data_IF_545621819099
#
_entry.id   IF_545621819099
#
_cell.length_a   1.000
_cell.length_b   1.000
_cell.length_c   1.000
_cell.angle_alpha   90.00
_cell.angle_beta   90.00
_cell.angle_gamma   90.00
#
_symmetry.space_group_name_H-M   'P 1'
#
loop_
_entity.id
_entity.type
_entity.pdbx_description
1 polymer ?
#
# COMPACT_ATOMS: atom_id res chain seq x y z
N UNK A 1 7.81 5.71 -5.44
CA UNK A 1 7.45 5.81 -4.10
C UNK A 1 6.83 7.43 -3.57
N UNK A 2 6.19 7.48 -2.59
CA UNK A 2 5.86 8.48 -2.51
C UNK A 2 6.32 9.34 -0.75
N UNK A 3 7.52 10.36 -1.02
CA UNK A 3 8.56 10.51 0.01
C UNK A 3 8.62 11.84 0.16
N UNK A 4 8.95 12.73 1.37
CA UNK A 4 9.45 14.29 1.21
C UNK A 4 10.83 14.22 1.35
N UNK A 5 11.01 15.26 1.11
CA UNK A 5 12.56 15.91 0.86
C UNK A 5 13.59 15.31 2.18
N UNK A 6 13.33 15.20 3.53
CA UNK A 6 13.52 14.83 4.97
C UNK A 6 13.52 13.29 4.51
N UNK A 7 12.86 12.29 3.86
CA UNK A 7 13.15 11.45 4.21
C UNK A 7 14.34 10.59 2.91
N UNK A 8 15.34 11.25 2.42
CA UNK A 8 16.03 10.96 1.97
C UNK A 8 17.36 10.20 1.82
N UNK A 9 17.51 9.77 3.60
CA UNK A 9 18.66 8.61 3.40
C UNK A 9 18.08 7.16 3.53
N UNK A 10 16.57 7.08 4.06
CA UNK A 10 15.85 5.93 3.79
C UNK A 10 15.22 5.83 2.83
N UNK A 11 14.70 6.91 1.47
CA UNK A 11 14.82 6.51 0.44
C UNK A 11 16.33 6.01 -0.41
N UNK A 12 17.34 6.49 -0.20
CA UNK A 12 18.65 6.05 -0.71
C UNK A 12 19.16 4.54 -0.51
N UNK A 13 18.60 4.57 0.76
CA UNK A 13 18.68 3.09 1.16
C UNK A 13 17.82 1.90 0.64
N UNK A 14 16.71 2.08 0.48
CA UNK A 14 15.62 1.65 -0.04
C UNK A 14 15.92 1.49 -1.40
N UNK A 15 15.98 2.55 -2.21
CA UNK A 15 16.30 2.33 -3.22
C UNK A 15 17.59 1.74 -4.04
N UNK A 16 18.55 1.53 -3.43
CA UNK A 16 19.81 1.00 -3.51
C UNK A 16 19.37 -0.72 -3.40
N UNK A 17 19.10 -0.89 -1.90
CA UNK A 17 18.61 -2.35 -2.13
C UNK A 17 17.70 -2.66 -3.63
N UNK A 18 16.75 -2.39 -3.55
CA UNK A 18 15.90 -2.82 -4.35
C UNK A 18 16.69 -2.56 -6.15
N UNK A 19 17.61 -1.71 -5.96
CA UNK A 19 18.34 -2.01 -7.48
C UNK A 19 19.38 -3.35 -7.56
N UNK A 20 19.64 -3.55 -6.44
CA UNK A 20 21.08 -4.35 -6.17
C UNK A 20 20.30 -5.70 -6.13
N UNK A 21 19.03 -5.65 -5.81
CA UNK A 21 18.34 -6.97 -5.82
C UNK A 21 17.52 -7.43 -7.28
N UNK A 22 17.17 -6.55 -7.68
CA UNK A 22 16.46 -6.26 -8.63
C UNK A 22 16.77 -5.91 -10.31
N UNK A 23 16.76 -4.00 -9.97
CA UNK A 23 15.81 -3.67 -10.68
C UNK A 23 17.31 -2.81 -11.77
N UNK A 24 18.44 -3.36 -11.24
CA UNK A 24 19.33 -2.84 -12.03
C UNK A 24 19.89 -3.99 -12.84
N UNK A 25 18.81 -5.40 -13.00
CA UNK A 25 18.75 -6.23 -14.04
C UNK A 25 17.91 -5.61 -15.19
N UNK A 26 16.73 -5.16 -14.34
CA UNK A 26 15.45 -4.65 -15.89
C UNK A 26 15.67 -3.30 -16.32
N UNK A 27 16.01 -2.40 -14.96
CA UNK A 27 16.37 -1.21 -15.73
C UNK A 27 14.73 -0.14 -15.68
N UNK A 28 13.65 -0.69 -14.84
CA UNK A 28 12.53 0.11 -14.80
C UNK A 28 12.53 1.27 -13.97
N UNK A 29 11.51 2.06 -14.78
CA UNK A 29 11.98 3.49 -13.98
C UNK A 29 11.33 3.85 -12.60
N UNK A 30 11.93 4.90 -11.75
CA UNK A 30 11.24 5.18 -10.67
C UNK A 30 10.50 6.17 -11.08
N UNK A 31 9.37 6.57 -10.10
CA UNK A 31 8.52 7.61 -9.90
C UNK A 31 8.47 8.27 -9.02
N UNK A 32 8.48 9.73 -8.42
CA UNK A 32 8.63 10.03 -7.08
C UNK A 32 8.03 10.97 -6.74
N UNK A 33 6.99 10.52 -5.85
CA UNK A 33 5.75 11.62 -5.73
C UNK A 33 5.83 12.29 -4.10
N UNK A 34 5.52 13.75 -4.08
CA UNK A 34 5.57 14.78 -2.64
C UNK A 34 4.50 15.57 -2.77
N UNK A 35 3.81 15.83 -1.74
CA UNK A 35 3.43 17.19 -1.71
C UNK A 35 3.67 18.33 -1.79
N UNK A 36 4.94 18.50 -1.24
CA UNK A 36 6.07 19.65 -2.03
C UNK A 36 6.92 19.26 -3.26
N UNK A 37 7.56 20.75 -3.34
CA UNK A 37 8.60 20.09 -4.68
C UNK A 37 9.69 19.56 -3.90
N UNK A 38 10.74 18.66 -5.35
CA UNK A 38 11.86 17.99 -4.71
C UNK A 38 12.85 18.98 -5.07
N UNK A 39 13.77 19.13 -3.53
CA UNK A 39 15.13 19.85 -4.13
C UNK A 39 15.83 18.93 -4.58
N UNK A 40 17.09 20.00 -5.13
CA UNK A 40 18.29 19.88 -5.52
C UNK A 40 18.74 18.32 -5.05
N UNK A 41 18.98 18.24 -3.76
CA UNK A 41 19.92 17.27 -3.26
C UNK A 41 19.59 16.07 -3.47
N UNK A 42 17.77 15.69 -3.10
CA UNK A 42 16.76 14.07 -3.21
C UNK A 42 17.36 14.29 -4.79
N UNK A 43 16.81 14.85 -6.24
CA UNK A 43 16.61 14.28 -6.90
C UNK A 43 18.29 14.04 -7.52
N UNK A 44 19.35 14.67 -7.73
CA UNK A 44 20.70 14.25 -7.32
C UNK A 44 20.95 13.04 -6.84
N UNK A 45 20.70 12.80 -5.64
CA UNK A 45 20.77 11.85 -5.10
C UNK A 45 20.30 10.19 -5.14
N UNK A 46 18.75 10.36 -5.67
CA UNK A 46 18.65 8.85 -6.36
C UNK A 46 18.33 8.93 -7.82
N UNK A 47 18.70 10.09 -8.44
CA UNK A 47 19.28 9.98 -10.04
C UNK A 47 20.26 8.97 -10.30
N UNK A 48 21.71 9.13 -9.39
CA UNK A 48 22.76 8.38 -9.60
C UNK A 48 22.46 6.83 -8.92
N UNK A 49 21.74 6.55 -8.54
CA UNK A 49 21.25 5.26 -7.84
C UNK A 49 21.06 3.79 -8.54
N UNK A 50 19.96 4.54 -10.05
CA UNK A 50 19.97 3.74 -10.79
C UNK A 50 19.98 4.16 -12.31
N UNK A 51 19.74 2.95 -13.62
CA UNK A 51 19.75 2.85 -15.35
C UNK A 51 18.91 3.46 -15.58
N UNK A 52 17.86 3.29 -14.91
CA UNK A 52 16.10 3.65 -15.46
C UNK A 52 15.98 4.96 -15.44
N UNK A 53 14.91 5.83 -16.30
CA UNK A 53 14.54 6.99 -15.86
C UNK A 53 13.73 6.71 -14.86
N UNK A 54 13.99 8.46 -14.30
CA UNK A 54 13.91 8.90 -12.88
C UNK A 54 12.79 9.96 -13.33
N UNK A 55 11.70 10.16 -12.61
CA UNK A 55 10.62 11.34 -12.66
C UNK A 55 10.29 11.48 -11.06
N UNK A 56 10.27 12.85 -11.43
CA UNK A 56 9.38 13.81 -10.03
C UNK A 56 8.63 14.58 -10.21
N UNK A 57 7.93 14.13 -9.95
CA UNK A 57 6.05 14.60 -9.45
C UNK A 57 5.69 15.18 -8.29
N UNK A 58 5.41 17.20 -8.39
CA UNK A 58 4.45 17.29 -7.72
C UNK A 58 2.95 16.79 -7.25
N UNK A 59 2.25 16.55 -6.10
CA UNK A 59 0.73 15.92 -6.06
C UNK A 59 0.15 17.72 -6.30
N UNK A 60 -0.70 17.16 -6.83
CA UNK A 60 -1.87 18.44 -6.92
C UNK A 60 -2.76 18.48 -5.43
N UNK A 61 -2.74 19.43 -5.14
CA UNK A 61 -2.72 19.94 -3.96
C UNK A 61 -4.76 19.10 -3.75
N UNK A 62 -5.53 19.49 -4.30
CA UNK A 62 -7.10 18.75 -4.44
C UNK A 62 -6.64 17.48 -4.33
N UNK A 63 -5.81 16.52 -4.79
CA UNK A 63 -5.41 15.20 -4.34
C UNK A 63 -4.97 15.19 -2.98
N UNK A 64 -4.30 15.92 -2.34
CA UNK A 64 -3.41 16.01 -0.97
C UNK A 64 -4.21 16.47 0.03
N UNK A 65 -4.83 17.42 0.09
CA UNK A 65 -5.32 18.45 1.53
C UNK A 65 -6.96 17.57 2.24
N UNK A 66 -7.50 18.35 3.01
CA UNK A 66 -8.87 18.07 3.42
C UNK A 66 -9.83 18.56 2.48
N UNK A 67 -10.66 17.47 2.20
CA UNK A 67 -11.60 18.29 0.87
C UNK A 67 -12.71 18.95 1.79
N UNK A 68 -13.60 19.62 1.66
CA UNK A 68 -14.04 20.78 1.52
C UNK A 68 -15.47 20.37 2.28
N UNK A 69 -16.09 19.18 2.38
CA UNK A 69 -16.99 18.12 3.05
C UNK A 69 -16.87 18.25 4.47
N UNK A 70 -15.29 18.06 4.87
CA UNK A 70 -14.70 17.35 5.72
C UNK A 70 -15.12 18.23 7.22
N UNK A 71 -16.11 18.56 8.25
CA UNK A 71 -16.15 19.23 9.31
C UNK A 71 -14.78 19.17 10.31
N UNK A 72 -14.19 20.33 9.75
CA UNK A 72 -12.66 20.24 10.74
C UNK A 72 -12.59 20.49 12.29
N UNK A 73 -13.91 20.84 12.62
CA UNK A 73 -14.50 21.22 14.41
C UNK A 73 -14.25 19.45 15.16
N UNK A 74 -14.98 18.64 14.06
CA UNK A 74 -15.09 17.05 14.35
C UNK A 74 -13.79 16.34 14.05
N UNK A 75 -13.57 16.90 12.88
CA UNK A 75 -11.77 15.80 12.74
C UNK A 75 -11.30 16.39 13.80
N UNK A 76 -10.62 17.50 14.10
CA UNK A 76 -9.48 17.93 15.32
C UNK A 76 -10.26 16.99 16.44
N UNK A 77 -11.72 17.35 16.78
CA UNK A 77 -11.67 16.49 18.15
C UNK A 77 -11.48 15.12 18.07
N UNK A 78 -11.79 14.07 17.05
CA UNK A 78 -11.21 12.45 16.56
C UNK A 78 -9.84 12.67 16.97
N UNK A 79 -8.70 13.78 15.94
CA UNK A 79 -7.36 13.79 15.85
C UNK A 79 -7.06 13.89 17.64
N UNK A 80 -7.36 14.71 18.42
CA UNK A 80 -7.17 14.70 19.78
C UNK A 80 -7.49 13.48 20.49
N UNK A 81 -8.42 13.14 20.38
CA UNK A 81 -8.58 11.72 21.05
C UNK A 81 -8.31 10.46 20.61
N UNK A 82 -7.81 9.96 19.52
CA UNK A 82 -6.40 9.56 19.40
C UNK A 82 -5.11 9.72 19.65
N UNK A 83 -4.48 10.90 20.02
CA UNK A 83 -3.94 11.24 20.65
C UNK A 83 -3.62 10.77 21.74
N UNK A 84 -4.69 11.45 22.57
CA UNK A 84 -4.61 10.87 23.99
C UNK A 84 -4.54 9.24 24.30
N UNK A 85 -5.55 8.35 23.00
CA UNK A 85 -5.32 7.23 23.50
C UNK A 85 -4.45 6.36 23.02
N UNK A 86 -3.19 7.08 22.43
CA UNK A 86 -1.86 6.58 22.10
C UNK A 86 -1.84 6.14 20.55
N UNK A 87 -2.58 6.44 19.56
CA UNK A 87 -2.44 5.63 18.56
C UNK A 87 -1.69 6.36 17.81
N UNK A 88 -0.89 5.46 17.47
CA UNK A 88 0.70 6.11 16.44
C UNK A 88 0.06 7.02 15.42
N UNK A 89 0.07 8.20 14.99
CA UNK A 89 -0.11 9.04 13.61
C UNK A 89 -1.65 9.50 14.39
N UNK A 90 -1.65 9.13 15.17
CA UNK A 90 -3.44 9.56 15.82
C UNK A 90 -3.53 10.67 15.78
N UNK A 91 -2.29 12.19 16.22
CA UNK A 91 -2.84 13.31 15.92
C UNK A 91 -2.44 13.65 14.23
N UNK A 92 -1.83 12.99 13.43
CA UNK A 92 -1.33 13.38 12.14
C UNK A 92 -2.43 13.98 10.97
N UNK A 93 -2.63 15.34 10.78
CA UNK A 93 -3.42 15.50 8.76
C UNK A 93 -2.59 15.11 7.68
N UNK A 94 -0.84 15.28 8.30
CA UNK A 94 -0.69 14.33 6.94
C UNK A 94 -0.29 13.05 6.14
N UNK A 95 -0.47 12.54 7.77
CA UNK A 95 -0.77 10.52 7.55
C UNK A 95 -2.13 10.72 6.82
N UNK A 96 -3.36 11.08 7.31
CA UNK A 96 -4.21 11.24 6.67
C UNK A 96 -4.28 11.66 5.54
N UNK A 97 -4.23 12.66 4.88
CA UNK A 97 -3.63 13.02 3.10
C UNK A 97 -2.81 12.20 2.47
N UNK A 98 -1.69 11.46 3.35
CA UNK A 98 -1.11 10.33 2.69
C UNK A 98 -2.27 8.88 2.39
N UNK A 99 -2.68 8.87 3.64
CA UNK A 99 -3.96 7.46 3.42
C UNK A 99 -5.11 7.86 2.58
N UNK A 100 -5.67 8.73 2.52
CA UNK A 100 -6.05 9.31 0.93
C UNK A 100 -5.97 9.19 -0.15
N UNK A 101 -4.79 9.73 -0.45
CA UNK A 101 -3.79 9.95 -1.58
C UNK A 101 -3.51 8.59 -1.86
N UNK A 102 -2.81 7.85 -1.27
CA UNK A 102 -3.13 6.13 -1.48
C UNK A 102 -4.27 5.57 -1.34
N UNK A 103 -4.88 5.82 -0.65
CA UNK A 103 -6.25 5.10 -1.32
C UNK A 103 -7.05 5.61 -2.81
N UNK A 104 -6.60 7.06 -3.25
CA UNK A 104 -7.70 7.73 -4.11
C UNK A 104 -7.03 8.03 -5.57
N UNK A 105 -6.01 8.67 -5.29
CA UNK A 105 -5.23 9.22 -5.92
C UNK A 105 -3.57 9.36 -6.84
N UNK A 106 -2.96 8.46 -6.28
CA UNK A 106 -1.65 7.88 -6.60
C UNK A 106 -2.03 7.53 -7.88
N UNK A 107 -2.61 6.53 -8.42
CA UNK A 107 -2.55 5.81 -9.91
C UNK A 107 -3.44 6.86 -10.85
N UNK A 108 -3.97 8.43 -10.80
CA UNK A 108 -4.77 9.32 -11.33
C UNK A 108 -3.46 10.33 -11.72
N UNK A 109 -2.24 10.16 -10.98
CA UNK A 109 -0.74 11.49 -11.10
C UNK A 109 -0.57 11.43 -12.93
N UNK A 110 -0.52 12.15 -13.42
CA UNK A 110 -0.28 12.46 -14.83
C UNK A 110 1.24 11.58 -15.18
N UNK A 111 2.52 10.97 -14.11
CA UNK A 111 3.44 10.66 -14.81
C UNK A 111 3.17 9.10 -14.80
N UNK A 112 2.15 8.77 -13.53
CA UNK A 112 1.75 7.22 -13.93
C UNK A 112 0.99 6.60 -14.52
N UNK A 113 0.22 7.30 -15.69
CA UNK A 113 -0.74 7.25 -16.46
C UNK A 113 -0.21 6.33 -17.73
N UNK A 114 0.93 6.51 -18.23
CA UNK A 114 1.47 5.61 -18.87
C UNK A 114 1.84 4.60 -18.31
N UNK A 115 1.90 3.98 -17.26
CA UNK A 115 2.14 2.40 -16.92
C UNK A 115 1.34 1.80 -16.42
N UNK A 116 0.94 0.57 -16.48
CA UNK A 116 -0.23 -0.79 -16.15
C UNK A 116 0.30 -0.94 -14.84
N UNK A 117 1.62 -1.36 -14.59
CA UNK A 117 1.47 -1.85 -13.04
C UNK A 117 2.35 -0.73 -12.47
N UNK A 118 2.54 -0.90 -11.24
CA UNK A 118 3.56 0.04 -9.97
C UNK A 118 4.05 -1.32 -9.31
N UNK A 119 4.96 -0.89 -8.60
CA UNK A 119 5.70 -1.97 -7.64
C UNK A 119 5.88 -0.19 -5.85
N UNK A 120 4.91 -0.36 -5.46
CA UNK A 120 5.12 0.94 -4.44
C UNK A 120 6.49 0.31 -3.59
N UNK A 121 7.20 0.96 -2.97
CA UNK A 121 8.32 1.56 -2.41
C UNK A 121 8.21 2.51 -1.42
N UNK A 122 8.56 2.51 -0.08
CA UNK A 122 8.37 2.94 0.93
C UNK A 122 10.06 3.54 1.65
N UNK A 123 10.12 4.74 1.91
CA UNK A 123 11.39 4.31 2.82
C UNK A 123 11.61 3.84 4.01
N UNK A 124 12.93 3.52 4.11
CA UNK A 124 13.50 2.51 5.17
C UNK A 124 12.94 1.07 5.63
N UNK A 125 12.77 0.65 4.01
CA UNK A 125 12.62 -0.76 3.98
C UNK A 125 13.97 -1.82 3.52
N UNK A 126 13.78 -3.21 3.41
CA UNK A 126 14.97 -3.97 3.44
C UNK A 126 14.19 -5.31 2.25
N UNK A 127 15.18 -5.29 1.19
CA UNK A 127 15.47 -6.23 0.26
C UNK A 127 16.13 -7.10 0.51
N UNK A 128 15.57 -8.56 1.22
CA UNK A 128 16.93 -9.72 1.58
C UNK A 128 17.15 -11.05 0.47
N UNK A 129 16.27 -10.52 -0.28
CA UNK A 129 17.03 -11.47 -1.66
C UNK A 129 17.22 -10.93 -3.02
N UNK A 130 17.87 -11.61 -3.20
CA UNK A 130 17.65 -11.47 -4.84
C UNK A 130 16.44 -11.76 -5.91
N UNK A 131 16.20 -10.99 -6.82
CA UNK A 131 14.92 -11.00 -8.08
C UNK A 131 15.23 -11.69 -8.99
N UNK A 132 15.57 -12.84 -9.65
CA UNK A 132 15.97 -12.86 -10.76
C UNK A 132 15.30 -13.32 -11.97
N UNK A 133 13.82 -12.67 -11.57
CA UNK A 133 12.78 -12.82 -12.90
C UNK A 133 12.52 -11.77 -12.70
N UNK A 134 11.14 -11.32 -13.53
CA UNK A 134 10.91 -9.87 -13.77
C UNK A 134 9.63 -10.01 -12.95
N UNK A 135 9.31 -9.32 -11.91
CA UNK A 135 7.63 -9.45 -11.48
C UNK A 135 7.02 -9.05 -12.35
N UNK A 136 6.99 -7.85 -13.08
CA UNK A 136 5.34 -7.18 -13.75
C UNK A 136 5.66 -8.19 -14.77
N UNK A 137 6.23 -8.76 -15.66
CA UNK A 137 5.82 -10.09 -16.40
C UNK A 137 5.14 -11.48 -15.39
N UNK A 138 5.57 -11.70 -14.47
CA UNK A 138 5.11 -12.43 -13.64
C UNK A 138 3.74 -12.64 -13.21
N UNK A 139 3.61 -10.98 -12.87
CA UNK A 139 1.95 -10.33 -12.71
C UNK A 139 1.78 -10.65 -13.41
N UNK A 140 1.54 -10.22 -15.62
CA UNK A 140 1.03 -10.02 -16.64
C UNK A 140 0.69 -10.84 -17.06
N UNK A 141 1.83 -12.19 -16.92
CA UNK A 141 1.78 -13.91 -17.81
C UNK A 141 0.86 -14.86 -16.92
N UNK A 142 0.75 -14.15 -15.59
CA UNK A 142 -0.32 -15.14 -14.94
C UNK A 142 -1.57 -15.03 -14.49
N UNK A 143 -1.55 -13.20 -15.10
CA UNK A 143 -2.99 -12.42 -15.43
C UNK A 143 -3.41 -12.23 -13.53
N UNK A 144 -2.20 -11.77 -12.82
CA UNK A 144 -2.39 -11.48 -11.55
C UNK A 144 -2.80 -9.77 -11.73
N UNK A 145 -2.96 -9.04 -10.52
CA UNK A 145 -3.57 -8.42 -10.62
C UNK A 145 -3.27 -7.15 -9.33
N UNK A 146 -2.84 -8.19 -7.94
CA UNK A 146 -2.48 -7.88 -6.79
C UNK A 146 -1.58 -8.79 -6.06
N UNK A 147 -0.63 -7.93 -5.74
CA UNK A 147 0.89 -8.32 -4.89
C UNK A 147 1.16 -8.24 -3.96
N UNK A 148 1.18 -8.80 -3.21
CA UNK A 148 1.63 -8.81 -1.69
C UNK A 148 2.55 -9.62 -0.64
N UNK A 149 3.54 -9.05 0.10
CA UNK A 149 4.33 -10.19 1.25
C UNK A 149 4.13 -10.41 2.26
N UNK A 150 3.18 -9.23 2.86
CA UNK A 150 2.60 -9.96 4.27
C UNK A 150 0.95 -9.31 4.26
N UNK A 151 0.42 -9.89 5.15
CA UNK A 151 -0.93 -10.01 5.89
C UNK A 151 -0.73 -9.46 7.52
N UNK A 152 -1.73 -8.41 7.91
CA UNK A 152 -1.74 -7.77 9.03
C UNK A 152 -3.22 -7.70 9.61
N UNK A 153 -3.43 -7.96 11.13
CA UNK A 153 -4.59 -7.51 11.62
C UNK A 153 -3.92 -5.83 12.05
N UNK A 154 -5.27 -4.81 11.79
CA UNK A 154 -5.79 -3.76 11.65
C UNK A 154 -5.67 -3.27 13.16
N UNK A 155 -5.77 -2.10 13.77
CA UNK A 155 -5.84 -1.72 14.99
C UNK A 155 -7.37 -1.05 14.76
N UNK A 156 -8.55 -1.82 15.62
CA UNK A 156 -9.91 -1.48 15.55
C UNK A 156 -10.17 -0.22 15.31
N UNK A 157 -9.34 0.70 16.52
CA UNK A 157 -9.81 1.73 16.88
C UNK A 157 -9.28 3.01 15.69
N UNK A 158 -8.77 2.60 15.01
CA UNK A 158 -8.62 3.23 13.53
C UNK A 158 -9.95 3.40 12.11
N UNK A 159 -10.16 2.67 12.76
CA UNK A 159 -11.34 2.14 11.41
C UNK A 159 -12.94 1.24 12.30
N UNK A 160 -13.11 1.48 12.99
CA UNK A 160 -14.17 1.63 13.99
C UNK A 160 -15.48 1.48 13.25
N UNK A 161 -15.67 2.81 12.07
CA UNK A 161 -17.03 2.15 11.11
C UNK A 161 -16.80 1.95 10.11
N UNK A 162 -15.29 1.56 9.46
CA UNK A 162 -15.25 1.30 8.17
C UNK A 162 -15.88 -0.02 7.66
N UNK A 163 -16.27 -1.07 7.94
CA UNK A 163 -16.60 -2.38 7.63
C UNK A 163 -18.26 -1.95 7.67
N UNK A 164 -18.68 -1.23 8.64
CA UNK A 164 -20.32 -0.66 8.31
C UNK A 164 -20.53 0.04 6.96
N UNK A 165 -19.87 0.81 6.60
CA UNK A 165 -19.50 2.01 5.69
C UNK A 165 -19.21 0.90 4.17
N UNK A 166 -18.41 -0.13 4.15
CA UNK A 166 -18.31 -1.09 3.43
C UNK A 166 -19.43 -1.99 2.84
N UNK A 167 -19.97 -2.70 3.77
CA UNK A 167 -20.95 -3.26 3.79
C UNK A 167 -22.43 -1.99 2.96
N UNK A 168 -22.27 -1.29 3.49
CA UNK A 168 -23.67 0.38 3.18
C UNK A 168 -23.33 0.09 1.33
N UNK A 169 -22.19 0.27 0.67
CA UNK A 169 -21.90 0.29 -0.39
C UNK A 169 -22.32 -0.82 -1.22
N UNK A 170 -21.72 -2.34 -0.44
CA UNK A 170 -22.49 -3.41 -1.43
C UNK A 170 -23.69 -3.41 -0.97
N UNK A 171 -24.22 -3.07 -0.15
CA UNK A 171 -25.97 -3.47 -0.52
C UNK A 171 -26.43 -2.56 -1.54
N UNK A 172 -25.49 -1.12 -1.61
CA UNK A 172 -26.28 -0.25 -2.98
C UNK A 172 -25.84 -1.13 -4.23
N UNK A 173 -24.74 -1.62 -4.13
CA UNK A 173 -24.00 -2.34 -5.56
C UNK A 173 -23.52 -3.46 -5.34
N UNK A 174 -24.65 -4.40 -5.57
CA UNK A 174 -24.14 -5.85 -4.92
C UNK A 174 -23.54 -6.87 -6.50
N UNK A 175 -23.73 -5.97 -7.38
CA UNK A 175 -22.80 -6.57 -8.82
C UNK A 175 -21.50 -6.57 -9.20
N UNK A 176 -21.00 -5.92 -7.48
CA UNK A 176 -19.27 -5.04 -7.57
C UNK A 176 -18.87 -6.19 -6.81
N UNK A 177 -19.09 -7.08 -6.23
CA UNK A 177 -18.94 -8.23 -5.46
C UNK A 177 -18.83 -9.32 -6.85
N UNK A 178 -17.19 -9.84 -7.03
CA UNK A 178 -16.76 -11.07 -7.47
C UNK A 178 -17.42 -12.35 -6.78
N UNK A 179 -17.61 -13.25 -7.75
CA UNK A 179 -18.36 -14.50 -6.60
C UNK A 179 -17.12 -15.55 -5.92
N UNK A 180 -16.34 -15.44 -6.89
CA UNK A 180 -14.93 -16.28 -6.44
C UNK A 180 -13.68 -15.33 -5.46
N UNK A 181 -14.36 -14.27 -5.06
CA UNK A 181 -13.63 -13.55 -4.14
C UNK A 181 -12.99 -14.33 -2.90
N UNK A 182 -12.39 -13.08 -2.04
CA UNK A 182 -11.55 -13.55 -1.23
C UNK A 182 -12.30 -13.20 0.28
N UNK A 183 -13.50 -13.05 0.35
CA UNK A 183 -14.18 -12.64 1.33
C UNK A 183 -13.69 -13.63 2.94
N UNK A 184 -13.35 -14.78 2.59
CA UNK A 184 -12.86 -15.47 4.20
C UNK A 184 -11.54 -14.81 4.48
N UNK A 185 -10.83 -14.50 3.73
CA UNK A 185 -9.50 -13.65 4.00
C UNK A 185 -10.42 -12.25 5.02
N UNK A 186 -10.87 -11.32 4.46
CA UNK A 186 -11.69 -10.48 5.07
C UNK A 186 -12.60 -10.79 6.41
N UNK A 187 -12.88 -11.92 6.60
CA UNK A 187 -14.29 -12.06 7.87
C UNK A 187 -14.16 -13.44 7.72
N UNK A 188 -14.45 -13.91 9.27
CA UNK A 188 -14.60 -14.86 9.46
C UNK A 188 -16.34 -15.73 9.58
N UNK A 189 -17.30 -14.80 9.57
CA UNK A 189 -18.46 -14.65 9.61
C UNK A 189 -19.53 -14.23 8.34
N UNK A 190 -18.66 -14.90 7.51
CA UNK A 190 -19.24 -14.52 6.02
C UNK A 190 -19.41 -13.18 5.59
N UNK A 191 -19.20 -12.09 6.30
CA UNK A 191 -19.37 -10.72 6.09
C UNK A 191 -19.90 -10.10 7.04
N UNK A 192 -20.33 -10.74 7.87
CA UNK A 192 -21.27 -9.72 9.27
C UNK A 192 -20.14 -8.84 10.09
N UNK A 193 -18.83 -9.30 9.97
CA UNK A 193 -17.90 -8.60 10.68
C UNK A 193 -16.68 -8.48 9.97
N UNK A 194 -15.79 -7.67 10.23
CA UNK A 194 -14.27 -7.56 9.49
C UNK A 194 -13.67 -8.16 10.64
N UNK A 195 -12.67 -9.58 10.45
CA UNK A 195 -11.72 -9.92 11.12
C UNK A 195 -10.64 -9.10 11.39
N UNK A 196 -10.44 -7.71 10.53
CA UNK A 196 -9.21 -6.59 10.19
C UNK A 196 -8.08 -7.14 9.83
N UNK A 197 -8.06 -7.79 9.00
CA UNK A 197 -7.13 -8.90 8.12
C UNK A 197 -7.21 -8.00 6.84
N UNK A 198 -5.58 -7.16 6.65
CA UNK A 198 -5.56 -6.48 4.86
C UNK A 198 -3.87 -6.59 4.92
N UNK A 199 -4.01 -6.77 4.06
CA UNK A 199 -2.31 -6.91 2.62
C UNK A 199 -1.71 -5.50 3.65
N UNK A 200 -0.26 -5.72 3.44
CA UNK A 200 0.12 -4.55 4.03
C UNK A 200 1.14 -3.51 3.14
N UNK A 201 0.43 -2.18 2.52
CA UNK A 201 0.31 -1.95 1.38
C UNK A 201 1.53 -1.21 1.30
N UNK A 202 2.76 -1.01 1.74
CA UNK A 202 3.90 -0.70 2.20
C UNK A 202 4.77 -1.45 1.06
N UNK A 203 4.14 -2.71 0.62
CA UNK A 203 4.88 -3.33 -0.42
C UNK A 203 3.45 -3.68 -1.38
N UNK A 204 3.55 -3.24 -2.61
CA UNK A 204 2.68 -3.96 -3.35
C UNK A 204 2.80 -3.44 -5.24
N UNK A 205 2.62 -4.94 -5.58
CA UNK A 205 3.04 -4.60 -7.10
C UNK A 205 1.58 -4.61 -7.34
N UNK A 206 0.92 -3.85 -7.99
CA UNK A 206 -0.08 -4.40 -8.34
C UNK A 206 -0.50 -3.46 -9.92
N UNK A 207 -1.67 -4.31 -10.82
CA UNK A 207 -2.32 -3.42 -11.85
C UNK A 207 -3.35 -2.45 -11.69
N UNK A 208 -2.51 -1.08 -12.13
CA UNK A 208 -3.16 0.00 -11.91
C UNK A 208 -4.77 0.30 -12.62
N UNK A 209 -4.99 -0.74 -14.16
CA UNK A 209 -6.11 -0.45 -14.04
C UNK A 209 -7.28 -1.09 -13.44
N UNK A 210 -6.93 -1.87 -12.08
CA UNK A 210 -7.91 -2.45 -11.27
C UNK A 210 -8.34 -0.69 -10.57
N UNK A 211 -7.49 0.19 -9.80
CA UNK A 211 -7.86 1.22 -9.37
C UNK A 211 -8.37 2.09 -10.44
N UNK A 212 -8.03 2.10 -11.79
CA UNK A 212 -8.75 2.91 -12.83
C UNK A 212 -10.10 2.33 -12.85
N UNK A 213 -10.87 1.61 -12.67
CA UNK A 213 -11.81 0.99 -13.17
C UNK A 213 -12.76 1.36 -12.33
N UNK A 214 -14.15 1.40 -12.47
CA UNK A 214 -15.29 2.10 -12.11
C UNK A 214 -15.27 1.42 -10.97
N UNK A 215 -15.40 0.42 -10.40
CA UNK A 215 -15.94 -0.30 -9.18
C UNK A 215 -14.99 0.74 -8.35
N UNK A 216 -13.53 0.37 -8.64
CA UNK A 216 -12.72 0.98 -7.01
C UNK A 216 -12.95 2.29 -6.84
N UNK A 217 -13.27 2.74 -8.27
CA UNK A 217 -13.82 4.48 -8.47
C UNK A 217 -14.77 4.94 -7.53
N UNK A 218 -16.04 4.34 -7.59
CA UNK A 218 -17.27 4.40 -7.13
C UNK A 218 -17.19 3.88 -5.66
N UNK A 219 -16.36 3.37 -5.06
CA UNK A 219 -16.10 2.85 -3.61
C UNK A 219 -15.31 3.49 -3.19
N UNK A 220 -13.94 4.31 -3.73
CA UNK A 220 -13.27 5.14 -3.19
C UNK A 220 -14.42 6.32 -2.81
N UNK A 221 -14.69 6.77 -4.04
CA UNK A 221 -16.06 7.72 -3.84
C UNK A 221 -17.01 7.99 -2.38
N UNK A 222 -17.43 6.22 -1.96
CA UNK A 222 -18.71 6.01 -1.70
C UNK A 222 -17.51 6.34 0.34
N UNK A 223 -16.64 5.63 0.19
CA UNK A 223 -15.55 5.85 1.39
C UNK A 223 -15.20 7.55 1.78
N UNK A 224 -14.56 8.01 0.28
CA UNK A 224 -14.20 9.45 0.88
C UNK A 224 -15.41 10.42 1.39
N UNK A 225 -16.45 10.20 0.41
CA UNK A 225 -17.80 11.22 0.98
C UNK A 225 -18.12 10.78 2.63
N UNK A 226 -17.88 9.32 3.38
CA UNK A 226 -17.97 9.11 4.48
C UNK A 226 -17.42 9.57 5.99
N UNK A 227 -16.08 10.01 4.85
CA UNK A 227 -14.79 10.95 5.50
C UNK A 227 -14.16 10.35 6.54
N UNK A 228 -14.06 9.00 7.03
CA UNK A 228 -13.58 7.94 7.80
C UNK A 228 -11.94 8.90 7.80
N UNK A 229 -11.30 8.70 6.26
CA UNK A 229 -10.20 9.37 6.84
C UNK A 229 -9.61 10.31 7.81
N UNK A 230 -10.96 11.11 8.06
CA UNK A 230 -10.22 12.25 8.64
C UNK A 230 -11.15 12.31 10.20
N UNK A 231 -12.46 11.57 10.09
CA UNK A 231 -13.26 11.46 11.47
C UNK A 231 -12.33 10.25 12.58
N UNK A 232 -12.09 9.30 11.31
CA UNK A 232 -10.93 8.36 12.06
C UNK A 232 -9.74 8.45 11.51
N UNK A 233 -9.08 7.08 11.15
CA UNK A 233 -7.76 7.36 10.35
C UNK A 233 -7.73 5.94 9.71
N UNK A 234 -8.53 5.86 8.89
CA UNK A 234 -8.44 5.02 7.31
C UNK A 234 -7.45 4.72 6.87
N UNK A 235 -6.48 3.57 6.73
CA UNK A 235 -5.20 3.64 5.90
C UNK A 235 -5.75 3.05 4.83
N UNK A 236 -4.78 3.27 3.35
CA UNK A 236 -5.01 2.48 2.58
C UNK A 236 -4.66 1.46 2.48
N UNK A 237 -4.08 0.44 3.29
CA UNK A 237 -3.75 -0.82 3.19
C UNK A 237 -5.50 -1.77 3.46
N UNK A 238 -6.14 -1.57 4.61
CA UNK A 238 -6.84 -1.56 4.74
C UNK A 238 -8.26 -1.51 3.54
N UNK A 239 -8.15 -0.76 3.38
CA UNK A 239 -9.35 0.26 1.74
C UNK A 239 -8.54 -0.70 0.68
N UNK A 240 -7.53 -0.63 -0.25
CA UNK A 240 -6.80 -1.86 -1.02
C UNK A 240 -7.69 -3.09 -0.70
N UNK A 241 -7.59 -3.77 0.39
CA UNK A 241 -7.32 -5.16 0.71
C UNK A 241 -8.66 -5.39 1.12
N UNK A 242 -9.62 -4.55 1.32
CA UNK A 242 -11.34 -4.73 1.29
C UNK A 242 -11.59 -4.55 -0.36
N UNK A 243 -11.19 -4.17 -0.72
CA UNK A 243 -11.34 -3.68 -2.38
C UNK A 243 -10.82 -4.95 -3.24
N UNK A 244 -9.42 -5.32 -3.16
CA UNK A 244 -9.20 -6.45 -3.86
C UNK A 244 -9.68 -7.53 -3.68
N UNK A 245 -10.19 -7.73 -2.15
CA UNK A 245 -10.99 -9.35 -1.56
C UNK A 245 -12.45 -9.19 -1.67
N UNK A 246 -13.00 -8.44 -2.33
CA UNK A 246 -14.33 -8.46 -2.72
C UNK A 246 -14.49 -8.57 -4.36
N UNK A 247 -13.78 -7.02 -5.28
CA UNK A 247 -13.79 -7.45 -6.44
C UNK A 247 -13.58 -8.08 -6.88
N UNK A 248 -12.23 -8.61 -6.76
CA UNK A 248 -11.29 -9.49 -7.83
C UNK A 248 -11.79 -11.01 -7.11
N UNK A 249 -11.68 -11.83 -8.02
CA UNK A 249 -11.04 -13.36 -8.14
C UNK A 249 -10.29 -13.57 -7.06
N UNK A 250 -10.02 -14.29 -6.35
CA UNK A 250 -8.76 -14.55 -5.28
C UNK A 250 -7.74 -14.99 -6.02
N UNK A 251 -8.29 -15.85 -7.12
CA UNK A 251 -6.68 -16.09 -7.72
C UNK A 251 -5.85 -14.88 -9.04
N UNK A 252 -6.46 -13.72 -8.29
CA UNK A 252 -6.00 -12.63 -9.31
C UNK A 252 -5.00 -12.12 -7.84
N UNK A 253 -5.04 -12.68 -6.87
CA UNK A 253 -4.35 -12.37 -5.98
C UNK A 253 -2.96 -13.12 -5.75
N UNK A 254 -1.67 -12.14 -5.51
CA UNK A 254 -0.36 -13.17 -5.37
C UNK A 254 0.17 -12.64 -4.21
N UNK A 255 0.46 -13.84 -3.25
CA UNK A 255 1.41 -13.88 -2.36
C UNK A 255 2.97 -14.07 -3.17
N UNK A 256 4.04 -12.69 -2.72
CA UNK A 256 5.19 -13.12 -3.62
C UNK A 256 6.33 -13.57 -2.19
N UNK A 257 6.01 -14.92 -2.20
CA UNK A 257 7.22 -15.95 -0.75
C UNK A 257 8.08 -15.92 -1.02
N UNK A 258 8.95 -15.73 -2.13
CA UNK A 258 10.22 -15.58 -2.30
C UNK A 258 10.37 -14.28 -2.58
N UNK A 259 9.75 -13.13 -2.24
CA UNK A 259 10.41 -11.55 -1.98
C UNK A 259 11.00 -11.59 -0.27
N UNK A 260 11.83 -12.20 -0.14
CA UNK A 260 12.13 -11.67 1.11
C UNK A 260 12.16 -9.81 1.53
N UNK A 261 11.64 -9.34 2.57
CA UNK A 261 10.90 -8.01 2.78
C UNK A 261 10.73 -7.54 3.98
N UNK A 262 11.53 -6.48 4.69
CA UNK A 262 10.76 -5.77 6.01
C UNK A 262 10.49 -4.18 5.81
N UNK A 263 9.52 -3.61 6.93
CA UNK A 263 9.07 -2.58 6.85
C UNK A 263 9.52 -2.43 8.77
N UNK A 264 9.65 -1.36 8.85
CA UNK A 264 9.31 -1.38 10.46
C UNK A 264 10.35 -2.53 11.41
N UNK A 265 9.15 -2.84 12.14
CA UNK A 265 9.40 -4.29 13.07
C UNK A 265 8.95 -5.40 12.41
N UNK A 266 8.35 -5.70 11.38
CA UNK A 266 7.39 -6.91 10.51
C UNK A 266 8.35 -7.21 9.44
N UNK A 267 8.65 -8.38 9.57
CA UNK A 267 9.82 -8.54 8.38
C UNK A 267 8.97 -10.28 7.83
N UNK A 268 8.74 -10.25 6.56
CA UNK A 268 9.22 -12.00 5.50
C UNK A 268 10.16 -12.35 5.04
N UNK A 269 10.22 -13.61 5.48
CA UNK A 269 11.71 -13.88 5.00
C UNK A 269 11.07 -15.56 4.32
N UNK A 270 11.36 -15.44 3.30
CA UNK A 270 11.88 -16.97 2.43
C UNK A 270 12.02 -17.92 3.01
N UNK A 271 10.81 -18.82 2.78
CA UNK A 271 11.78 -20.97 3.59
C UNK A 271 12.18 -21.65 2.36
N UNK A 272 12.89 -22.09 3.17
CA UNK A 272 13.41 -23.75 2.54
C UNK A 272 14.07 -23.07 1.05
N UNK A 273 13.76 -24.12 0.25
CA UNK A 273 14.31 -23.82 -1.41
C UNK A 273 14.41 -21.78 -1.79
N UNK A 274 13.19 -21.68 -1.69
CA UNK A 274 13.02 -20.18 -2.04
C UNK A 274 13.90 -18.93 -1.45
N UNK A 275 14.42 -19.10 0.27
CA UNK A 275 15.43 -18.50 0.67
C UNK A 275 16.92 -18.81 0.12
N UNK A 276 17.26 -20.20 0.21
CA UNK A 276 18.21 -20.50 -0.74
C UNK A 276 18.61 -20.44 -2.24
N UNK A 277 17.56 -20.24 -3.20
CA UNK A 277 17.36 -20.07 -4.51
C UNK A 277 17.46 -18.42 -4.59
N UNK A 278 16.72 -17.34 -3.59
CA UNK A 278 17.01 -16.44 -3.29
C UNK A 278 18.48 -15.95 -3.21
N UNK A 279 19.65 -16.38 -2.46
CA UNK A 279 20.24 -16.03 -1.55
C UNK A 279 20.10 -14.78 -0.14
N UNK A 280 19.04 -15.52 -0.15
CA UNK A 280 18.22 -14.21 1.33
C UNK A 280 19.52 -14.32 3.01
N UNK A 281 19.81 -13.14 2.67
CA UNK A 281 20.18 -12.87 4.29
C UNK A 281 19.80 -12.70 4.86
N UNK A 282 18.00 -12.53 5.33
CA UNK A 282 17.50 -12.93 6.01
C UNK A 282 17.40 -14.26 7.26
N UNK A 283 17.46 -14.01 8.64
CA UNK A 283 17.11 -15.21 9.27
C UNK A 283 15.78 -15.60 8.98
N UNK A 284 15.43 -16.65 8.46
CA UNK A 284 14.19 -17.89 8.27
C UNK A 284 13.15 -17.71 9.52
N UNK A 285 13.85 -17.97 10.82
CA UNK A 285 13.11 -17.71 12.41
C UNK A 285 12.22 -16.46 12.45
N UNK A 286 12.92 -15.26 11.79
CA UNK A 286 12.63 -13.75 12.21
C UNK A 286 11.53 -13.30 11.50
N UNK A 287 10.33 -14.27 11.36
CA UNK A 287 8.95 -13.85 10.27
C UNK A 287 7.72 -13.30 10.83
N UNK A 288 7.02 -12.51 10.45
CA UNK A 288 5.96 -11.88 10.94
C UNK A 288 4.81 -13.22 11.13
N UNK A 289 4.22 -13.58 12.37
CA UNK A 289 3.65 -14.33 13.22
C UNK A 289 4.13 -15.56 13.29
N UNK A 290 5.08 -15.67 13.15
CA UNK A 290 6.50 -16.69 13.93
C UNK A 290 6.45 -16.36 15.39
N UNK A 291 6.39 -15.14 15.51
CA UNK A 291 6.83 -14.54 16.97
C UNK A 291 6.03 -14.93 18.10
N UNK A 292 5.59 -16.18 18.25
CA UNK A 292 4.72 -16.54 19.25
C UNK A 292 4.66 -17.69 19.74
N UNK A 293 6.07 -18.42 20.12
CA UNK A 293 6.13 -19.74 20.65
C UNK A 293 7.60 -19.16 21.59
N UNK A 294 6.81 -18.15 22.94
CA UNK A 294 7.68 -18.18 24.01
C UNK A 294 6.59 -18.47 24.76
#
# INVERSE_FOLDING_TARGET
MLARNEDIEGVVDSMRQLEDRFNYKFSYPWVFLNDEPFNDEFMRRTSILTRGNVSYGLIPQEHWVQPEWIDEHKAYAARRQMMFDGIIYGSSVSYRNMCRFNSGFFYRHPLVQQYRYYWRVEPDVRFYCNIDYDPFLKMQDDGKVYGFTMALKELKKTIPTLWQTVREYIGQNPDSIHPDNALRFLSDDYGQSYNLCHFWSNFEIADMEFWRGETYTKFFEHLDRAGGFYYERWGDAPIHSIAAGLFLPKEKLHFFSDVGYKHSVFQHCPQGEEHVRGRCWCNPQDNFGMSRRA
#
